data_IF_265211063397
#
_entry.id   IF_265211063397
#
_cell.length_a   1.000
_cell.length_b   1.000
_cell.length_c   1.000
_cell.angle_alpha   90.00
_cell.angle_beta   90.00
_cell.angle_gamma   90.00
#
_symmetry.space_group_name_H-M   'P 1'
#
loop_
_entity.id
_entity.type
_entity.pdbx_description
1 polymer ?
#
# COMPACT_ATOMS: atom_id res chain seq x y z
N UNK A 1 18.07 -31.86 -19.61
CA UNK A 1 17.28 -31.74 -17.68
C UNK A 1 18.07 -30.49 -17.85
N UNK A 2 17.04 -29.33 -17.61
CA UNK A 2 17.21 -28.01 -17.25
C UNK A 2 16.22 -27.34 -16.85
N UNK A 3 15.55 -28.23 -15.43
CA UNK A 3 14.77 -27.27 -14.52
C UNK A 3 15.43 -26.35 -13.74
N UNK A 4 14.79 -25.03 -14.12
CA UNK A 4 14.58 -24.31 -13.90
C UNK A 4 13.44 -23.64 -13.21
N UNK A 5 13.06 -24.19 -11.87
CA UNK A 5 12.15 -23.62 -10.88
C UNK A 5 12.04 -22.29 -10.14
N UNK A 6 12.67 -20.87 -10.96
CA UNK A 6 13.36 -19.84 -9.73
C UNK A 6 12.00 -18.61 -10.14
N UNK A 7 11.21 -18.93 -11.66
CA UNK A 7 10.54 -18.05 -12.39
C UNK A 7 9.17 -17.79 -11.54
N UNK A 8 8.88 -18.95 -10.76
CA UNK A 8 7.49 -18.62 -10.50
C UNK A 8 7.35 -18.10 -8.94
N UNK A 9 8.25 -18.29 -7.89
CA UNK A 9 8.60 -18.15 -6.47
C UNK A 9 8.35 -16.05 -6.93
N UNK A 10 8.98 -15.46 -7.63
CA UNK A 10 9.25 -14.27 -7.48
C UNK A 10 7.87 -13.36 -8.25
N UNK A 11 6.98 -14.51 -9.29
CA UNK A 11 5.87 -13.74 -9.36
C UNK A 11 4.74 -14.27 -8.87
N UNK A 12 4.78 -15.45 -8.22
CA UNK A 12 3.66 -15.23 -7.20
C UNK A 12 3.41 -14.28 -5.75
N UNK A 13 4.94 -14.13 -5.73
CA UNK A 13 5.02 -12.85 -4.61
C UNK A 13 4.54 -11.77 -5.02
N UNK A 14 4.91 -11.51 -5.84
CA UNK A 14 4.38 -9.85 -6.92
C UNK A 14 2.91 -10.13 -7.35
N UNK A 15 2.66 -11.19 -7.68
CA UNK A 15 1.08 -11.31 -7.37
C UNK A 15 0.16 -11.32 -6.14
N UNK A 16 0.46 -12.22 -5.32
CA UNK A 16 -0.28 -12.32 -4.34
C UNK A 16 -0.06 -11.16 -3.23
N UNK A 17 0.73 -10.93 -2.71
CA UNK A 17 0.88 -9.65 -1.61
C UNK A 17 1.30 -8.23 -2.11
N UNK A 18 2.79 -8.13 -3.00
CA UNK A 18 3.11 -6.83 -2.86
C UNK A 18 2.67 -5.50 -3.71
N UNK A 19 1.92 -6.70 -4.84
CA UNK A 19 0.91 -5.77 -5.78
C UNK A 19 -0.15 -5.46 -4.76
N UNK A 20 -0.95 -5.89 -3.88
CA UNK A 20 -2.56 -5.23 -3.43
C UNK A 20 -1.72 -4.53 -2.13
N UNK A 21 -0.52 -4.69 -1.15
CA UNK A 21 -0.35 -3.50 -0.74
C UNK A 21 -0.11 -2.45 -1.12
N UNK A 22 1.09 -2.09 -2.57
CA UNK A 22 1.21 -1.30 -3.64
C UNK A 22 -0.38 -0.38 -3.84
N UNK A 23 -1.67 -1.67 -4.05
CA UNK A 23 -3.15 -1.05 -4.34
C UNK A 23 -3.34 -0.44 -3.36
N UNK A 24 -3.28 -0.74 -2.11
CA UNK A 24 -3.79 -0.35 -0.90
C UNK A 24 -2.94 0.99 -1.06
N UNK A 25 -1.65 1.23 -0.52
CA UNK A 25 -0.80 2.32 -0.27
C UNK A 25 -1.70 3.63 -1.34
N UNK A 26 -1.54 3.23 -2.64
CA UNK A 26 -2.14 4.30 -3.89
C UNK A 26 -3.69 5.02 -2.87
N UNK A 27 -4.43 3.97 -2.66
CA UNK A 27 -5.87 3.80 -2.81
C UNK A 27 -6.00 4.91 -1.21
N UNK A 28 -5.14 4.69 -0.63
CA UNK A 28 -4.90 5.59 0.92
C UNK A 28 -4.75 6.97 0.55
N UNK A 29 -3.23 6.82 -0.86
CA UNK A 29 -2.85 8.54 -1.09
C UNK A 29 -4.31 8.50 -1.56
N UNK A 30 -4.94 8.40 -2.24
CA UNK A 30 -6.38 9.01 -3.03
C UNK A 30 -7.35 9.10 -2.32
N UNK A 31 -7.56 8.52 -1.23
CA UNK A 31 -8.02 9.47 0.02
C UNK A 31 -7.44 10.23 0.58
N UNK A 32 -6.38 10.56 0.85
CA UNK A 32 -5.64 11.49 1.60
C UNK A 32 -5.87 13.03 0.82
N UNK A 33 -5.86 12.66 -0.68
CA UNK A 33 -5.76 13.68 -1.41
C UNK A 33 -7.13 14.13 -1.32
N UNK A 34 -8.25 13.34 -1.56
CA UNK A 34 -9.58 13.52 -1.81
C UNK A 34 -10.12 14.77 -0.48
N UNK A 35 -9.59 13.93 0.90
CA UNK A 35 -9.90 14.58 2.56
C UNK A 35 -9.42 15.99 2.39
N UNK A 36 -8.04 16.06 1.73
CA UNK A 36 -7.13 16.94 1.77
C UNK A 36 -7.92 18.97 1.09
N UNK A 37 -8.50 17.86 -0.33
CA UNK A 37 -8.82 18.70 -1.43
C UNK A 37 -10.49 19.13 -0.72
N UNK A 38 -10.85 18.35 -0.16
CA UNK A 38 -12.30 19.01 0.84
C UNK A 38 -11.79 20.24 1.64
N UNK A 39 -10.93 19.59 2.23
CA UNK A 39 -10.78 20.72 3.59
C UNK A 39 -9.73 21.91 2.63
N UNK A 40 -9.14 22.20 1.86
CA UNK A 40 -8.66 23.43 1.49
C UNK A 40 -9.92 23.76 0.55
N UNK A 41 -11.11 23.32 -0.11
CA UNK A 41 -11.86 24.11 -0.87
C UNK A 41 -11.34 24.34 -2.32
N UNK A 42 -9.99 23.48 -2.90
CA UNK A 42 -9.43 23.48 -4.11
C UNK A 42 -8.52 22.12 -4.25
N UNK A 43 -8.66 21.64 -5.08
CA UNK A 43 -7.60 20.64 -5.88
C UNK A 43 -6.27 20.57 -5.03
N UNK A 44 -5.49 19.95 -4.04
CA UNK A 44 -4.26 20.29 -3.81
C UNK A 44 -3.41 19.45 -4.45
N UNK A 45 -3.79 18.55 -5.86
CA UNK A 45 -2.55 17.93 -6.45
C UNK A 45 -2.34 16.75 -5.56
N UNK A 46 -1.96 15.62 -6.30
CA UNK A 46 -1.59 14.43 -6.51
C UNK A 46 -0.27 14.36 -5.94
N UNK A 47 0.83 15.06 -5.94
CA UNK A 47 2.57 15.47 -5.49
C UNK A 47 2.41 16.07 -4.30
N UNK A 48 1.45 16.75 -3.85
CA UNK A 48 1.25 17.07 -2.61
C UNK A 48 0.39 16.58 -1.66
N UNK A 49 -0.31 15.81 -1.93
CA UNK A 49 -1.33 14.63 -1.16
C UNK A 49 0.10 13.93 -0.71
N UNK A 50 0.92 13.19 -1.92
CA UNK A 50 1.77 12.07 -1.84
C UNK A 50 2.61 12.50 -0.72
N UNK A 51 3.20 13.65 -1.08
CA UNK A 51 4.13 13.94 0.12
C UNK A 51 4.24 13.87 1.08
N UNK A 52 2.65 14.76 1.57
CA UNK A 52 2.42 15.01 2.88
C UNK A 52 1.63 13.74 3.71
N UNK A 53 1.26 12.45 2.83
CA UNK A 53 0.97 11.32 3.08
C UNK A 53 2.26 10.55 3.35
N UNK A 54 2.87 10.65 2.61
CA UNK A 54 4.70 9.81 3.05
C UNK A 54 4.93 10.08 4.44
N UNK A 55 5.07 11.58 4.87
CA UNK A 55 5.89 12.05 5.81
C UNK A 55 4.75 11.82 7.10
N UNK A 56 3.61 11.71 7.20
CA UNK A 56 3.02 12.06 8.38
C UNK A 56 2.11 10.23 8.39
N UNK A 57 1.42 9.93 7.60
CA UNK A 57 0.72 8.83 7.57
C UNK A 57 1.13 7.29 7.03
N UNK A 58 2.17 7.45 6.09
CA UNK A 58 2.84 6.08 5.80
C UNK A 58 3.40 4.89 6.51
N UNK A 59 4.35 5.86 7.85
CA UNK A 59 5.08 4.81 8.72
C UNK A 59 3.55 4.31 9.57
N UNK A 60 2.74 4.95 9.77
CA UNK A 60 1.81 4.28 11.05
C UNK A 60 1.21 2.68 9.85
N UNK A 61 0.65 3.62 9.14
CA UNK A 61 0.12 2.78 8.03
C UNK A 61 1.14 1.16 7.72
N UNK A 62 2.22 1.03 7.44
CA UNK A 62 2.68 0.23 7.32
C UNK A 62 3.01 -0.65 8.66
N UNK A 63 3.19 0.34 9.53
CA UNK A 63 2.85 -0.80 10.54
C UNK A 63 1.40 -1.47 11.14
N UNK A 64 0.28 -0.80 10.46
CA UNK A 64 -0.79 -1.12 11.00
C UNK A 64 -1.30 -2.43 10.24
N UNK A 65 -0.49 -2.42 8.57
CA UNK A 65 -0.71 -3.71 8.03
C UNK A 65 -0.15 -4.76 8.49
N UNK A 66 1.15 -4.58 8.95
CA UNK A 66 2.12 -5.61 9.56
C UNK A 66 1.08 -6.37 10.66
N UNK A 67 0.76 -5.57 11.60
CA UNK A 67 -0.16 -5.87 12.91
C UNK A 67 -1.25 -7.00 12.11
N UNK A 68 -1.83 -6.40 11.10
CA UNK A 68 -3.01 -7.33 10.68
C UNK A 68 -2.62 -8.21 9.99
N UNK A 69 -1.66 -8.45 9.01
CA UNK A 69 -1.46 -9.93 8.29
C UNK A 69 -0.67 -10.94 9.67
N UNK A 70 -0.13 -10.08 10.94
CA UNK A 70 0.21 -11.81 11.53
C UNK A 70 -1.24 -11.90 12.82
N UNK A 71 -2.05 -11.13 12.53
CA UNK A 71 -3.75 -11.70 12.90
C UNK A 71 -4.45 -12.11 12.26
N UNK A 72 -3.96 -12.01 11.06
CA UNK A 72 -4.96 -13.36 9.99
C UNK A 72 -4.28 -14.05 10.23
N UNK A 73 -3.26 -14.75 10.76
CA UNK A 73 -2.45 -16.15 10.43
C UNK A 73 -2.32 -16.97 11.60
N UNK A 74 -3.60 -16.41 13.13
CA UNK A 74 -4.00 -17.12 13.91
C UNK A 74 -5.01 -17.50 14.00
N UNK A 75 -6.11 -17.67 13.01
CA UNK A 75 -7.23 -18.47 12.84
C UNK A 75 -7.20 -19.35 11.64
N UNK A 76 -6.83 -19.82 11.85
CA UNK A 76 -6.96 -21.01 11.16
C UNK A 76 -6.59 -22.81 11.63
#
# INVERSE_FOLDING_TARGET
MSDRPDASANDLVKNSNLYREFQAEREEILKHKWIESEKAGYDIGFERALTDWIVKYRSKWRKARQAQQSQTNQTN
#
